data_IF_656048517355
#
_entry.id   IF_656048517355
#
_cell.length_a   1.000
_cell.length_b   1.000
_cell.length_c   1.000
_cell.angle_alpha   90.00
_cell.angle_beta   90.00
_cell.angle_gamma   90.00
#
_symmetry.space_group_name_H-M   'P 1'
#
loop_
_entity.id
_entity.type
_entity.pdbx_description
1 polymer ?
#
# COMPACT_ATOMS: atom_id res chain seq x y z
N UNK A 1 -25.78 -74.63 28.60
CA UNK A 1 -24.62 -74.03 27.56
C UNK A 1 -25.01 -74.35 26.49
N UNK A 2 -25.60 -73.63 25.95
CA UNK A 2 -25.89 -72.74 23.82
C UNK A 2 -27.23 -72.23 23.75
N UNK A 3 -27.08 -71.25 24.47
CA UNK A 3 -28.17 -69.77 24.03
C UNK A 3 -27.66 -68.34 24.54
N UNK A 4 -26.15 -68.09 23.79
CA UNK A 4 -25.61 -66.78 23.67
C UNK A 4 -24.31 -66.41 22.67
N UNK A 5 -24.58 -67.05 21.50
CA UNK A 5 -24.51 -67.05 20.22
C UNK A 5 -25.30 -66.55 19.21
N UNK A 6 -26.25 -65.93 19.08
CA UNK A 6 -27.19 -64.88 18.06
C UNK A 6 -27.67 -63.81 18.22
N UNK A 7 -26.77 -63.21 19.08
CA UNK A 7 -27.01 -61.52 19.18
C UNK A 7 -26.01 -60.21 18.51
N UNK A 8 -24.81 -61.56 18.36
CA UNK A 8 -23.59 -60.66 17.68
C UNK A 8 -23.39 -60.25 16.22
N UNK A 9 -24.72 -60.84 15.59
CA UNK A 9 -24.71 -60.52 14.25
C UNK A 9 -25.87 -59.47 13.44
N UNK A 10 -26.15 -59.06 14.53
CA UNK A 10 -27.29 -57.35 13.76
C UNK A 10 -26.55 -55.98 14.42
N UNK A 11 -25.68 -55.82 14.98
CA UNK A 11 -25.00 -54.83 15.27
C UNK A 11 -23.86 -54.34 14.01
N UNK A 12 -23.63 -54.94 13.16
CA UNK A 12 -22.72 -54.46 12.33
C UNK A 12 -23.70 -53.58 10.88
N UNK A 13 -24.83 -52.80 10.94
CA UNK A 13 -25.82 -52.41 9.88
C UNK A 13 -26.42 -51.44 10.63
N UNK A 14 -25.87 -50.23 11.38
CA UNK A 14 -26.08 -49.08 11.69
C UNK A 14 -24.80 -48.43 12.26
N UNK A 15 -23.98 -47.88 10.63
CA UNK A 15 -23.54 -46.88 10.54
C UNK A 15 -24.10 -46.27 9.15
N UNK A 16 -25.03 -45.58 9.87
CA UNK A 16 -25.81 -44.37 8.87
C UNK A 16 -24.84 -43.39 8.34
N UNK A 17 -23.97 -43.32 6.86
CA UNK A 17 -23.24 -42.57 6.61
C UNK A 17 -23.72 -41.38 7.35
N UNK A 18 -22.57 -40.94 7.94
CA UNK A 18 -22.54 -38.94 8.35
C UNK A 18 -20.78 -38.84 7.94
N UNK A 19 -21.36 -39.06 6.16
CA UNK A 19 -20.71 -38.48 5.21
C UNK A 19 -21.18 -37.08 5.19
N UNK A 20 -20.79 -36.22 5.85
CA UNK A 20 -21.02 -34.98 6.01
C UNK A 20 -20.07 -34.38 4.23
N UNK A 21 -20.63 -34.67 3.04
CA UNK A 21 -19.48 -34.45 2.34
C UNK A 21 -19.36 -32.29 2.79
N UNK A 22 -18.30 -32.36 3.40
CA UNK A 22 -18.22 -30.63 3.46
C UNK A 22 -18.38 -30.44 1.69
N UNK A 23 -19.29 -29.73 1.22
CA UNK A 23 -19.54 -28.86 0.26
C UNK A 23 -18.65 -27.90 0.49
N UNK A 24 -17.40 -27.30 0.24
CA UNK A 24 -16.90 -26.36 0.01
C UNK A 24 -17.87 -25.06 0.02
N UNK A 25 -18.07 -24.33 1.19
CA UNK A 25 -18.96 -23.25 1.30
C UNK A 25 -18.55 -22.19 0.22
N UNK A 26 -19.72 -21.93 -0.86
CA UNK A 26 -19.67 -21.29 -2.18
C UNK A 26 -19.44 -19.75 -1.65
N UNK A 27 -19.56 -19.43 -0.15
CA UNK A 27 -19.58 -17.71 0.15
C UNK A 27 -18.79 -18.08 1.31
N UNK A 28 -18.03 -16.43 1.65
CA UNK A 28 -17.86 -16.28 2.59
C UNK A 28 -18.39 -14.69 3.31
N UNK A 29 -17.65 -14.57 4.36
CA UNK A 29 -18.14 -13.05 5.21
C UNK A 29 -17.18 -11.72 4.76
N UNK A 30 -17.43 -10.85 3.84
CA UNK A 30 -16.20 -10.05 4.03
C UNK A 30 -16.43 -8.75 4.94
N UNK A 31 -17.05 -8.57 5.61
CA UNK A 31 -17.29 -8.00 7.21
C UNK A 31 -18.81 -7.92 7.79
N UNK A 32 -18.81 -7.14 8.94
CA UNK A 32 -20.61 -7.45 9.03
C UNK A 32 -21.47 -7.02 8.07
N UNK A 33 -22.23 -8.15 8.13
CA UNK A 33 -23.47 -7.43 7.40
C UNK A 33 -22.98 -8.01 6.00
N UNK A 34 -22.22 -8.19 5.33
CA UNK A 34 -21.48 -8.61 4.05
C UNK A 34 -21.42 -9.53 3.38
N UNK A 35 -21.85 -10.15 3.07
CA UNK A 35 -21.15 -11.80 2.57
C UNK A 35 -20.95 -11.64 0.89
N UNK A 36 -20.19 -12.87 0.80
CA UNK A 36 -19.51 -12.76 -0.77
C UNK A 36 -19.55 -14.05 -0.95
N UNK A 37 -20.12 -14.42 -2.49
CA UNK A 37 -20.46 -15.49 -3.01
C UNK A 37 -19.90 -15.68 -4.47
N UNK A 38 -18.89 -16.23 -4.10
CA UNK A 38 -18.20 -17.09 -5.54
C UNK A 38 -19.31 -17.84 -6.86
N UNK A 39 -19.33 -17.03 -7.69
CA UNK A 39 -20.17 -17.89 -8.63
C UNK A 39 -19.22 -18.60 -9.97
N UNK A 40 -19.61 -19.98 -9.66
CA UNK A 40 -18.85 -20.41 -10.73
C UNK A 40 -19.36 -20.25 -12.00
N UNK A 41 -19.03 -20.11 -12.94
CA UNK A 41 -19.98 -19.67 -14.83
C UNK A 41 -20.14 -21.32 -14.76
N UNK A 42 -20.23 -22.32 -14.65
CA UNK A 42 -20.54 -23.43 -14.56
C UNK A 42 -21.64 -23.81 -13.56
N UNK A 43 -22.09 -23.79 -12.52
CA UNK A 43 -23.37 -24.01 -11.74
C UNK A 43 -24.38 -22.12 -12.00
N UNK A 44 -25.44 -22.22 -12.84
CA UNK A 44 -26.01 -21.64 -12.95
C UNK A 44 -26.58 -20.54 -11.66
N UNK A 45 -26.92 -21.33 -10.17
CA UNK A 45 -27.93 -20.97 -9.32
C UNK A 45 -26.88 -21.37 -7.83
N UNK A 46 -26.35 -20.38 -7.15
CA UNK A 46 -25.69 -20.07 -6.01
C UNK A 46 -26.57 -20.46 -5.02
N UNK A 47 -26.66 -21.23 -4.16
CA UNK A 47 -27.85 -20.83 -2.89
C UNK A 47 -26.93 -20.22 -1.32
N UNK A 48 -27.42 -19.22 -0.92
CA UNK A 48 -26.41 -18.75 0.49
C UNK A 48 -27.66 -18.86 1.56
N UNK A 49 -27.76 -18.88 2.92
CA UNK A 49 -28.41 -19.11 3.99
C UNK A 49 -28.30 -17.36 4.17
N UNK A 50 -29.35 -17.15 4.49
CA UNK A 50 -29.11 -15.77 5.10
C UNK A 50 -29.71 -15.74 6.35
N UNK A 51 -29.75 -14.93 7.85
CA UNK A 51 -30.21 -15.18 8.67
C UNK A 51 -30.21 -13.31 9.56
N UNK A 52 -31.33 -13.37 9.85
CA UNK A 52 -31.82 -12.18 10.42
C UNK A 52 -31.37 -10.92 11.72
N UNK A 53 -31.12 -12.29 12.60
CA UNK A 53 -30.34 -12.21 13.86
C UNK A 53 -30.66 -13.21 14.98
N UNK A 54 -29.41 -13.75 15.81
CA UNK A 54 -30.05 -14.14 16.87
C UNK A 54 -31.06 -14.30 17.65
N UNK A 55 -31.02 -12.71 18.26
CA UNK A 55 -32.55 -12.29 18.56
C UNK A 55 -33.36 -12.46 18.52
N UNK A 56 -34.09 -13.08 17.18
CA UNK A 56 -35.26 -13.14 16.60
C UNK A 56 -35.38 -14.36 16.35
N UNK A 57 -34.84 -15.26 16.76
CA UNK A 57 -35.37 -16.65 16.65
C UNK A 57 -36.54 -17.02 17.05
N UNK A 58 -37.46 -17.70 16.14
CA UNK A 58 -38.94 -17.93 16.85
C UNK A 58 -40.01 -16.39 16.50
N UNK A 59 -39.51 -15.64 15.92
CA UNK A 59 -39.73 -14.14 15.29
C UNK A 59 -40.86 -14.89 14.28
N UNK A 60 -41.84 -13.64 13.76
CA UNK A 60 -42.41 -13.61 12.40
C UNK A 60 -41.44 -12.57 11.27
N UNK A 61 -40.90 -13.04 10.94
CA UNK A 61 -39.95 -11.77 9.82
C UNK A 61 -40.54 -12.45 8.39
N UNK A 62 -40.61 -10.94 7.54
CA UNK A 62 -40.35 -10.87 6.45
C UNK A 62 -38.96 -10.29 5.96
N UNK A 63 -38.56 -10.74 4.71
CA UNK A 63 -37.59 -10.25 3.70
C UNK A 63 -38.08 -9.37 2.49
N UNK A 64 -37.12 -8.83 2.10
CA UNK A 64 -36.91 -7.87 1.27
C UNK A 64 -35.79 -7.55 0.88
N UNK A 65 -35.51 -7.69 -0.74
CA UNK A 65 -34.77 -6.88 -1.45
C UNK A 65 -34.66 -6.11 -2.10
N UNK A 66 -33.72 -5.46 -1.66
CA UNK A 66 -33.30 -4.08 -2.50
C UNK A 66 -34.65 -2.83 -2.15
N UNK A 67 -35.04 -3.19 -1.07
CA UNK A 67 -35.46 -2.21 -0.45
C UNK A 67 -37.14 -2.05 -1.35
N UNK A 68 -37.02 -2.87 -1.75
CA UNK A 68 -38.52 -2.97 -3.05
C UNK A 68 -39.25 -4.12 -3.28
N UNK A 69 -38.51 -5.45 -3.08
CA UNK A 69 -38.59 -6.76 -4.07
C UNK A 69 -39.72 -7.41 -2.12
N UNK A 70 -40.27 -7.62 -2.16
CA UNK A 70 -41.09 -8.36 -1.12
C UNK A 70 -40.67 -10.03 -1.80
N UNK A 71 -40.01 -10.68 -0.68
CA UNK A 71 -39.37 -12.39 -0.43
C UNK A 71 -40.60 -12.72 -0.28
N UNK A 72 -40.83 -14.08 -0.55
CA UNK A 72 -41.74 -15.22 -0.34
C UNK A 72 -41.72 -16.23 1.06
N UNK A 73 -40.42 -16.05 1.30
CA UNK A 73 -39.38 -16.58 2.19
C UNK A 73 -39.61 -15.73 3.29
N UNK A 74 -40.15 -16.51 4.68
CA UNK A 74 -39.94 -15.69 5.95
C UNK A 74 -39.88 -16.25 7.22
N UNK A 75 -39.37 -16.02 8.07
CA UNK A 75 -38.53 -16.52 8.82
C UNK A 75 -37.43 -15.74 9.24
N UNK A 76 -36.67 -16.25 10.31
CA UNK A 76 -35.04 -15.83 10.64
C UNK A 76 -34.47 -15.93 9.86
N UNK A 77 -34.37 -17.40 9.60
CA UNK A 77 -32.96 -17.58 8.62
C UNK A 77 -34.06 -17.85 6.78
N UNK A 78 -33.48 -18.00 5.95
CA UNK A 78 -34.20 -17.85 4.54
C UNK A 78 -32.74 -18.58 3.60
N UNK A 79 -32.84 -19.11 2.74
CA UNK A 79 -32.21 -19.15 1.69
C UNK A 79 -32.47 -18.19 0.32
N UNK A 80 -31.33 -17.53 -0.23
CA UNK A 80 -31.19 -16.97 -1.37
C UNK A 80 -30.54 -17.19 -2.52
N UNK A 81 -30.98 -17.31 -3.47
CA UNK A 81 -30.35 -17.93 -5.12
C UNK A 81 -29.29 -16.68 -5.48
N UNK A 82 -28.10 -16.77 -5.95
CA UNK A 82 -27.46 -15.41 -6.46
C UNK A 82 -26.90 -16.27 -7.70
N UNK A 83 -27.71 -15.57 -9.24
CA UNK A 83 -27.83 -16.00 -10.64
C UNK A 83 -26.81 -14.52 -10.49
N UNK A 84 -25.38 -15.05 -11.24
CA UNK A 84 -24.62 -14.29 -12.03
C UNK A 84 -23.59 -13.51 -10.86
N UNK A 85 -23.95 -11.89 -11.46
CA UNK A 85 -23.89 -10.63 -10.71
C UNK A 85 -24.56 -10.43 -10.57
N UNK A 86 -26.21 -10.81 -10.01
CA UNK A 86 -27.07 -10.17 -9.67
C UNK A 86 -27.30 -10.74 -8.08
N UNK A 87 -26.57 -9.94 -6.98
CA UNK A 87 -26.71 -10.06 -5.56
C UNK A 87 -27.94 -8.61 -5.54
N UNK A 88 -27.24 -8.80 -3.85
CA UNK A 88 -28.38 -7.82 -3.89
C UNK A 88 -28.43 -7.41 -2.03
N UNK A 89 -29.33 -6.53 -1.48
CA UNK A 89 -29.51 -5.94 -0.04
C UNK A 89 -30.83 -6.47 0.62
N UNK A 90 -30.59 -7.28 1.44
CA UNK A 90 -31.75 -8.42 1.80
C UNK A 90 -31.81 -7.64 3.31
N UNK A 91 -32.90 -6.94 3.35
CA UNK A 91 -33.47 -6.30 4.44
C UNK A 91 -34.42 -7.56 5.65
N UNK A 92 -34.49 -7.77 6.63
CA UNK A 92 -35.36 -7.65 7.24
C UNK A 92 -35.94 -7.39 8.22
N UNK A 93 -37.55 -7.54 7.68
CA UNK A 93 -38.03 -6.89 8.56
C UNK A 93 -39.27 -7.21 9.75
N UNK A 94 -39.81 -6.66 10.63
CA UNK A 94 -40.48 -7.09 12.16
C UNK A 94 -41.79 -7.41 11.43
N UNK A 95 -42.92 -7.66 12.10
CA UNK A 95 -44.28 -8.53 11.98
C UNK A 95 -44.81 -6.88 11.73
N UNK A 96 -44.51 -5.88 11.96
CA UNK A 96 -45.22 -4.26 11.62
C UNK A 96 -44.69 -4.03 10.70
N UNK A 97 -43.69 -4.52 9.83
CA UNK A 97 -42.76 -3.82 8.86
C UNK A 97 -41.93 -3.12 9.47
N UNK A 98 -41.60 -3.53 10.56
CA UNK A 98 -40.27 -2.46 11.10
C UNK A 98 -38.99 -2.79 10.47
N UNK A 99 -37.95 -2.09 10.08
CA UNK A 99 -36.56 -2.58 10.08
C UNK A 99 -35.91 -3.67 11.27
N UNK A 100 -35.47 -4.37 11.01
CA UNK A 100 -34.19 -5.14 11.85
C UNK A 100 -33.21 -5.30 11.48
N UNK A 101 -32.42 -5.86 10.54
CA UNK A 101 -31.04 -6.09 10.17
C UNK A 101 -31.14 -5.85 8.75
N UNK A 102 -30.18 -6.01 7.93
CA UNK A 102 -29.55 -6.19 6.60
C UNK A 102 -28.22 -7.38 6.60
N UNK A 103 -28.37 -7.47 5.62
CA UNK A 103 -26.75 -8.54 4.68
C UNK A 103 -27.14 -8.14 3.37
N UNK A 104 -25.87 -7.66 2.82
CA UNK A 104 -25.48 -7.23 1.64
C UNK A 104 -24.99 -8.54 1.22
N UNK A 105 -25.60 -8.97 -0.43
CA UNK A 105 -24.76 -10.19 -0.48
C UNK A 105 -24.63 -9.73 -1.73
N UNK A 106 -23.13 -10.12 -2.17
CA UNK A 106 -22.25 -9.41 -3.35
C UNK A 106 -21.88 -10.91 -4.24
N UNK A 107 -21.76 -11.05 -5.72
CA UNK A 107 -20.81 -11.75 -6.21
C UNK A 107 -19.31 -11.52 -6.38
N UNK A 108 -18.96 -12.33 -6.48
CA UNK A 108 -17.14 -12.70 -7.11
C UNK A 108 -17.20 -12.58 -7.85
N UNK A 109 -16.76 -11.90 -9.25
CA UNK A 109 -17.03 -12.41 -10.28
C UNK A 109 -15.65 -11.45 -11.20
N UNK A 110 -14.80 -12.28 -11.98
CA UNK A 110 -13.72 -12.87 -12.03
C UNK A 110 -13.27 -11.45 -13.67
N UNK A 111 -14.47 -11.80 -14.53
CA UNK A 111 -14.33 -11.09 -15.73
C UNK A 111 -14.79 -9.95 -16.52
N UNK A 112 -15.30 -8.78 -15.51
CA UNK A 112 -15.02 -7.51 -15.38
C UNK A 112 -14.60 -6.51 -14.54
N UNK A 113 -13.44 -6.86 -15.04
CA UNK A 113 -12.73 -5.39 -14.46
C UNK A 113 -12.99 -4.40 -13.37
N UNK A 114 -13.12 -3.90 -12.47
CA UNK A 114 -13.70 -2.77 -11.68
C UNK A 114 -12.56 -1.78 -11.50
N UNK A 115 -11.18 -2.43 -11.79
CA UNK A 115 -10.55 -0.91 -11.71
C UNK A 115 -9.35 -1.43 -12.76
N UNK A 116 -8.70 -0.04 -13.60
CA UNK A 116 -7.69 -0.69 -14.41
C UNK A 116 -6.35 -0.88 -14.58
N UNK A 117 -5.99 -1.97 -15.46
CA UNK A 117 -4.25 -2.01 -15.19
C UNK A 117 -3.63 -1.58 -15.58
N UNK A 118 -2.31 -0.79 -15.10
CA UNK A 118 -1.49 -0.04 -16.64
C UNK A 118 -0.34 -0.28 -16.72
N UNK A 119 0.42 -1.21 -17.84
CA UNK A 119 1.91 -1.75 -17.92
C UNK A 119 2.85 -1.29 -17.19
N UNK A 120 2.55 -0.40 -16.52
CA UNK A 120 4.21 0.70 -15.90
C UNK A 120 3.83 0.62 -14.11
N UNK A 121 2.26 -0.09 -13.53
CA UNK A 121 2.06 0.32 -12.18
C UNK A 121 1.33 -0.90 -11.77
N UNK A 122 0.80 -1.90 -12.60
CA UNK A 122 -0.52 -2.44 -11.91
C UNK A 122 -1.54 -2.15 -11.92
N UNK A 123 -2.34 -2.92 -11.13
CA UNK A 123 -3.74 -2.40 -10.45
C UNK A 123 -3.82 -1.67 -9.45
N UNK A 124 -2.81 -1.72 -8.68
CA UNK A 124 -2.48 -0.82 -7.27
C UNK A 124 -1.31 -0.39 -7.37
N UNK A 125 -1.16 1.24 -7.50
CA UNK A 125 0.59 1.36 -7.46
C UNK A 125 0.40 2.24 -5.93
N UNK A 126 1.31 1.77 -5.56
CA UNK A 126 2.07 2.18 -4.09
C UNK A 126 3.06 2.34 -3.71
N UNK A 127 3.25 4.28 -2.92
CA UNK A 127 4.88 4.75 -2.85
C UNK A 127 4.35 5.75 -1.35
N UNK A 128 5.64 5.67 -1.21
CA UNK A 128 5.98 6.97 -0.05
C UNK A 128 7.09 7.52 -0.28
N UNK A 129 7.11 8.71 0.27
CA UNK A 129 8.28 9.70 0.36
C UNK A 129 9.40 9.57 1.09
N UNK A 130 9.59 8.20 2.17
CA UNK A 130 10.46 8.39 2.74
C UNK A 130 9.68 6.89 3.80
N UNK A 131 10.54 6.57 4.96
CA UNK A 131 10.84 6.00 5.87
C UNK A 131 9.64 5.77 7.29
N UNK A 132 8.93 7.13 7.07
CA UNK A 132 8.44 6.81 8.23
C UNK A 132 7.34 6.34 8.50
N UNK A 133 7.41 4.83 7.74
CA UNK A 133 5.58 4.17 8.40
C UNK A 133 4.74 4.41 7.01
N UNK A 134 4.77 5.59 7.01
CA UNK A 134 3.54 6.02 5.85
C UNK A 134 3.82 5.63 4.58
N UNK A 135 2.89 5.28 4.06
CA UNK A 135 2.45 5.06 2.42
C UNK A 135 0.88 5.68 1.59
N UNK A 136 0.90 5.53 0.15
CA UNK A 136 -0.19 5.74 -0.22
C UNK A 136 0.03 4.36 -1.45
N UNK A 137 -1.26 4.26 -1.68
CA UNK A 137 -1.45 3.38 -2.22
C UNK A 137 -2.98 3.97 -3.39
N UNK A 138 -2.67 4.09 -4.82
CA UNK A 138 -3.95 4.72 -5.45
C UNK A 138 -4.16 3.56 -6.75
N UNK A 139 -4.88 4.03 -7.50
CA UNK A 139 -5.47 3.10 -8.31
C UNK A 139 -6.41 3.61 -9.47
N UNK A 140 -6.50 3.44 -10.37
CA UNK A 140 -7.82 4.20 -11.88
C UNK A 140 -9.10 3.52 -11.88
N UNK A 141 -10.17 3.58 -11.58
CA UNK A 141 -11.15 2.85 -12.06
C UNK A 141 -11.32 2.79 -13.84
N UNK A 142 -11.85 1.44 -13.60
CA UNK A 142 -12.74 1.20 -15.03
C UNK A 142 -13.20 2.14 -15.76
N UNK A 143 -13.27 2.12 -17.23
CA UNK A 143 -14.39 3.10 -18.17
C UNK A 143 -16.03 2.36 -17.70
N UNK A 144 -16.76 3.30 -17.31
CA UNK A 144 -18.23 3.15 -17.08
C UNK A 144 -18.69 2.52 -15.88
N UNK A 145 -17.16 2.49 -14.74
CA UNK A 145 -17.48 2.01 -13.78
C UNK A 145 -17.96 3.05 -12.39
N UNK A 146 -18.75 2.55 -11.88
CA UNK A 146 -19.21 3.57 -10.76
C UNK A 146 -18.75 2.33 -9.62
N UNK A 147 -17.21 2.18 -9.43
CA UNK A 147 -16.66 1.69 -8.07
C UNK A 147 -16.42 2.49 -6.99
N UNK A 148 -16.57 1.64 -5.94
CA UNK A 148 -16.00 2.22 -4.35
C UNK A 148 -15.28 0.91 -3.65
N UNK A 149 -14.35 1.58 -2.88
CA UNK A 149 -13.68 0.79 -1.75
C UNK A 149 -15.03 0.01 -0.72
N UNK A 150 -15.03 -1.60 -0.81
CA UNK A 150 -15.98 -2.32 0.23
C UNK A 150 -15.61 -2.47 1.54
N UNK A 151 -14.30 -2.56 1.14
CA UNK A 151 -13.27 -3.54 2.47
C UNK A 151 -11.80 -3.18 2.35
N UNK A 152 -11.10 -2.79 3.17
CA UNK A 152 -9.34 -2.49 3.20
C UNK A 152 -9.13 -3.70 4.19
N UNK A 153 -7.92 -4.55 3.93
CA UNK A 153 -7.43 -5.56 4.75
C UNK A 153 -6.05 -5.22 4.61
N UNK A 154 -4.63 -4.50 6.35
CA UNK A 154 -3.71 -4.58 5.89
C UNK A 154 -3.05 -5.59 7.25
N UNK A 155 -1.57 -6.20 6.63
CA UNK A 155 -1.00 -7.13 7.61
C UNK A 155 0.24 -7.21 7.65
N UNK A 156 1.12 -7.26 9.01
CA UNK A 156 2.46 -7.85 8.77
C UNK A 156 1.91 -9.15 9.43
N UNK A 157 2.30 -10.41 8.94
CA UNK A 157 2.53 -11.44 9.57
C UNK A 157 2.64 -12.03 10.77
N UNK A 158 3.71 -11.40 11.62
CA UNK A 158 4.59 -11.86 13.25
C UNK A 158 5.21 -10.66 13.93
N UNK A 159 4.51 -9.36 13.51
CA UNK A 159 4.41 -8.15 14.11
C UNK A 159 3.16 -8.07 15.12
N UNK A 160 2.33 -8.16 14.82
CA UNK A 160 0.83 -7.73 14.89
C UNK A 160 1.01 -6.24 14.36
N UNK A 161 -0.13 -6.39 13.05
CA UNK A 161 -0.55 -5.18 12.22
C UNK A 161 -1.51 -4.03 13.01
N UNK A 162 0.08 -3.57 13.45
CA UNK A 162 -0.87 -2.11 13.78
C UNK A 162 -0.83 -0.85 12.84
N UNK A 163 -1.42 -1.67 11.60
CA UNK A 163 -1.42 -0.85 10.26
C UNK A 163 -2.78 0.44 10.01
N UNK A 164 -3.18 1.36 10.21
CA UNK A 164 -4.52 2.26 10.24
C UNK A 164 -4.28 2.50 8.85
N UNK A 165 -5.49 2.65 7.96
CA UNK A 165 -5.65 3.13 6.73
C UNK A 165 -7.19 4.12 6.52
N UNK A 166 -6.98 4.87 5.78
CA UNK A 166 -7.81 6.25 5.56
C UNK A 166 -7.78 6.10 4.06
N UNK A 167 -9.38 6.26 3.71
CA UNK A 167 -9.47 6.64 2.11
C UNK A 167 -9.69 7.57 1.84
N UNK A 168 -8.96 8.59 0.88
CA UNK A 168 -9.55 9.40 0.11
C UNK A 168 -10.75 10.13 -0.38
N UNK A 169 -10.86 11.42 -0.29
CA UNK A 169 -12.69 11.99 -0.93
C UNK A 169 -13.20 11.64 -1.82
N UNK A 170 -12.30 11.13 -2.57
CA UNK A 170 -12.35 10.67 -3.95
C UNK A 170 -12.33 9.41 -4.49
N UNK A 171 -12.12 8.35 -3.27
CA UNK A 171 -12.21 7.53 -2.94
C UNK A 171 -11.22 6.54 -4.66
N UNK A 172 -10.21 7.32 -4.56
CA UNK A 172 -9.26 6.78 -5.30
C UNK A 172 -7.65 6.25 -5.53
N UNK A 173 -7.65 6.35 -3.81
CA UNK A 173 -5.95 6.51 -2.98
C UNK A 173 -7.05 6.05 -1.46
N UNK A 174 -5.71 5.77 -0.62
CA UNK A 174 -5.72 4.84 0.36
C UNK A 174 -4.54 5.87 1.08
N UNK A 175 -4.43 6.43 2.45
CA UNK A 175 -3.29 6.39 3.17
C UNK A 175 -3.29 5.86 3.92
N UNK A 176 -2.32 4.83 4.51
CA UNK A 176 -1.73 4.21 5.39
C UNK A 176 -0.42 4.35 6.17
N UNK A 177 -0.62 4.23 7.71
CA UNK A 177 0.76 4.41 8.61
C UNK A 177 0.58 3.26 9.46
N UNK A 178 1.81 2.94 9.25
CA UNK A 178 2.11 1.66 9.96
C UNK A 178 3.13 2.12 11.47
N UNK A 179 2.42 2.24 12.74
CA UNK A 179 2.60 3.03 13.98
C UNK A 179 3.60 1.73 14.50
N UNK A 180 4.07 0.80 14.06
CA UNK A 180 5.20 -0.19 14.85
C UNK A 180 6.47 0.05 13.68
N UNK A 181 6.34 0.57 12.67
CA UNK A 181 7.81 0.73 11.66
C UNK A 181 8.62 1.74 12.48
N UNK A 182 10.05 0.91 12.10
CA UNK A 182 11.31 1.32 12.63
C UNK A 182 11.99 1.59 11.10
N UNK A 183 12.45 2.79 11.55
CA UNK A 183 12.79 3.15 9.75
C UNK A 183 14.24 2.73 9.96
N UNK A 184 15.14 2.29 10.87
CA UNK A 184 16.26 1.98 11.27
C UNK A 184 16.53 0.99 11.11
N UNK A 185 15.12 -0.46 11.08
CA UNK A 185 15.54 -1.41 11.15
C UNK A 185 15.50 -1.69 9.73
N UNK A 186 16.03 -3.55 9.20
CA UNK A 186 15.82 -4.25 8.27
C UNK A 186 14.48 -4.72 8.33
N UNK A 187 13.79 -4.48 7.02
CA UNK A 187 12.42 -5.19 6.90
C UNK A 187 12.57 -6.69 7.24
N UNK A 188 12.02 -7.42 7.98
CA UNK A 188 12.02 -8.87 7.61
C UNK A 188 11.06 -8.84 6.67
N UNK A 189 9.88 -8.41 7.16
CA UNK A 189 8.03 -8.72 6.47
C UNK A 189 7.46 -7.56 5.50
N UNK A 190 7.02 -8.01 4.40
CA UNK A 190 6.18 -7.06 3.73
C UNK A 190 5.01 -6.86 4.21
N UNK A 191 4.51 -5.95 3.77
CA UNK A 191 3.34 -4.67 4.13
C UNK A 191 2.38 -6.38 3.01
N UNK A 192 1.29 -6.71 3.86
CA UNK A 192 0.27 -7.53 2.48
C UNK A 192 -1.02 -6.46 2.68
N UNK A 193 -1.16 -6.25 1.58
CA UNK A 193 -2.81 -5.23 1.52
C UNK A 193 -3.21 -5.84 0.41
N UNK A 194 -4.23 -6.03 1.07
CA UNK A 194 -5.58 -6.45 0.18
C UNK A 194 -6.81 -5.27 0.50
N UNK A 195 -7.44 -5.03 -1.07
CA UNK A 195 -7.95 -4.19 -0.96
C UNK A 195 -9.30 -4.46 -1.88
N UNK A 196 -10.83 -4.69 -1.21
CA UNK A 196 -12.16 -4.73 -1.69
C UNK A 196 -12.64 -3.83 -2.81
N UNK A 197 -12.70 -4.04 -3.52
CA UNK A 197 -13.66 -3.44 -4.59
C UNK A 197 -14.80 -3.54 -5.07
N UNK A 198 -16.21 -2.99 -5.16
CA UNK A 198 -17.30 -3.16 -5.39
C UNK A 198 -18.14 -2.17 -6.18
N UNK A 199 -18.76 -2.57 -7.40
CA UNK A 199 -19.50 -1.95 -8.05
C UNK A 199 -20.75 -2.66 -8.59
N UNK A 200 -22.21 -2.13 -7.93
CA UNK A 200 -23.15 -2.66 -7.81
C UNK A 200 -23.10 -3.63 -6.42
N UNK A 201 -23.47 -4.97 -7.44
CA UNK A 201 -23.72 -6.12 -6.33
C UNK A 201 -22.52 -6.86 -6.96
N UNK A 202 -21.22 -6.58 -7.26
CA UNK A 202 -19.97 -7.67 -7.56
C UNK A 202 -19.18 -6.97 -7.07
N UNK A 203 -18.05 -7.49 -6.45
CA UNK A 203 -16.82 -7.53 -5.95
C UNK A 203 -15.35 -8.17 -6.65
N UNK A 204 -14.63 -7.52 -6.56
CA UNK A 204 -13.08 -8.01 -6.81
C UNK A 204 -12.09 -7.56 -5.65
N UNK A 205 -11.16 -8.34 -5.46
CA UNK A 205 -10.28 -8.45 -4.82
C UNK A 205 -8.99 -8.42 -5.28
N UNK A 206 -7.85 -6.97 -4.62
CA UNK A 206 -7.01 -6.99 -5.22
C UNK A 206 -5.53 -6.73 -4.29
N UNK A 207 -4.73 -7.63 -4.14
CA UNK A 207 -3.60 -7.89 -3.40
C UNK A 207 -2.08 -7.43 -3.75
N UNK A 208 -1.82 -6.36 -3.33
CA UNK A 208 -0.45 -5.84 -3.44
C UNK A 208 0.69 -6.37 -2.09
N UNK A 209 1.78 -6.96 -1.82
CA UNK A 209 2.71 -7.16 -1.22
C UNK A 209 4.31 -6.73 -1.61
N UNK A 210 4.62 -5.94 -0.86
CA UNK A 210 5.83 -5.08 -0.75
C UNK A 210 6.48 -4.66 0.38
N UNK A 211 7.80 -4.79 0.39
CA UNK A 211 8.74 -3.82 1.82
C UNK A 211 8.53 -2.55 1.62
N UNK A 212 8.37 -1.61 2.42
CA UNK A 212 8.42 -0.05 2.50
C UNK A 212 9.91 0.40 1.67
N UNK A 213 11.07 0.13 1.48
CA UNK A 213 12.10 0.56 1.18
C UNK A 213 11.83 0.21 -0.25
N UNK A 214 11.44 -0.43 -0.84
CA UNK A 214 10.96 -0.82 -2.75
C UNK A 214 9.78 -0.14 -3.14
N UNK A 215 8.95 0.85 -2.39
CA UNK A 215 8.29 1.77 -2.19
C UNK A 215 8.45 2.83 -2.47
N UNK A 216 9.60 3.45 -1.37
CA UNK A 216 10.16 4.57 -1.48
C UNK A 216 10.63 5.10 -3.27
N UNK A 217 9.93 6.44 -2.83
CA UNK A 217 10.14 7.23 -3.72
C UNK A 217 10.39 8.78 -3.30
N UNK A 218 11.45 9.40 -3.52
CA UNK A 218 11.61 10.89 -2.60
C UNK A 218 11.14 11.80 -3.39
N UNK A 219 10.86 12.73 -2.85
CA UNK A 219 9.61 13.92 -3.09
C UNK A 219 10.81 14.99 -4.45
N UNK A 220 10.51 15.70 -5.26
CA UNK A 220 10.82 16.33 -5.90
C UNK A 220 12.15 17.63 -5.52
N UNK A 221 13.08 16.90 -6.00
CA UNK A 221 14.69 17.68 -5.11
C UNK A 221 14.17 19.39 -5.44
N UNK A 222 14.13 20.07 -4.15
CA UNK A 222 14.83 21.30 -4.09
C UNK A 222 15.93 21.94 -5.00
N UNK A 223 15.66 22.74 -5.66
CA UNK A 223 17.10 23.44 -6.40
C UNK A 223 16.92 25.11 -6.03
N UNK A 224 18.20 25.57 -5.80
CA UNK A 224 17.77 27.34 -5.44
C UNK A 224 19.51 27.52 -6.13
N UNK A 225 19.68 28.94 -6.41
CA UNK A 225 20.88 29.20 -6.65
C UNK A 225 21.69 29.76 -5.72
N UNK A 226 22.94 28.94 -5.60
CA UNK A 226 24.37 29.20 -4.91
C UNK A 226 24.81 30.61 -4.91
N UNK A 227 25.62 30.35 -6.39
CA UNK A 227 25.96 31.56 -6.93
C UNK A 227 26.26 31.78 -8.22
N UNK A 228 27.14 32.88 -9.22
CA UNK A 228 26.77 33.36 -10.76
C UNK A 228 27.61 31.79 -11.44
N UNK A 229 27.83 30.65 -10.80
CA UNK A 229 28.71 29.49 -11.46
C UNK A 229 28.17 28.43 -10.93
N UNK A 230 27.26 27.81 -10.06
CA UNK A 230 26.82 26.81 -9.34
C UNK A 230 25.00 27.13 -8.96
N UNK A 231 24.62 26.08 -9.24
CA UNK A 231 23.12 25.53 -8.06
C UNK A 231 23.77 24.79 -7.10
N UNK A 232 22.58 25.02 -5.88
CA UNK A 232 22.98 24.33 -4.64
C UNK A 232 21.54 23.46 -4.64
N UNK A 233 21.58 22.00 -4.82
CA UNK A 233 20.61 21.20 -4.84
C UNK A 233 20.59 20.52 -3.00
N UNK A 234 19.21 20.67 -2.82
CA UNK A 234 19.28 19.93 -1.27
C UNK A 234 18.45 18.63 -1.16
N UNK A 235 17.54 18.17 0.18
CA UNK A 235 17.44 16.77 0.18
C UNK A 235 15.71 17.46 0.61
N UNK A 236 14.73 16.82 -0.18
CA UNK A 236 12.92 17.20 0.03
C UNK A 236 13.09 17.23 1.63
N UNK A 237 12.18 18.07 2.09
CA UNK A 237 12.21 18.87 3.51
C UNK A 237 11.21 17.21 4.08
N UNK A 238 10.47 16.37 3.17
CA UNK A 238 10.37 14.94 3.50
C UNK A 238 10.95 13.75 3.47
N UNK A 239 11.93 13.81 3.27
CA UNK A 239 12.87 13.21 2.92
C UNK A 239 13.45 12.68 4.56
N UNK A 240 13.39 11.48 4.88
CA UNK A 240 14.00 10.95 6.56
C UNK A 240 15.27 11.37 7.06
N UNK A 241 15.53 11.73 7.96
CA UNK A 241 16.99 12.18 8.58
C UNK A 241 17.13 11.23 9.76
N UNK A 242 18.90 11.31 10.05
CA UNK A 242 19.29 12.04 9.32
C UNK A 242 19.60 11.88 8.07
N UNK A 243 20.47 12.76 7.34
CA UNK A 243 21.11 12.90 6.17
C UNK A 243 21.78 11.81 5.79
N UNK A 244 22.79 11.38 7.29
CA UNK A 244 23.90 10.30 6.96
C UNK A 244 23.88 9.09 7.20
N UNK A 245 22.49 9.07 7.60
CA UNK A 245 22.29 7.89 7.46
C UNK A 245 20.73 6.79 6.32
N UNK A 246 19.95 7.93 5.83
CA UNK A 246 19.22 8.03 4.96
C UNK A 246 19.89 8.97 3.57
N UNK A 247 20.98 8.41 3.13
CA UNK A 247 21.59 9.21 1.51
C UNK A 247 20.69 9.15 0.57
N UNK A 248 20.44 10.31 -0.24
CA UNK A 248 20.10 10.13 -1.30
C UNK A 248 21.07 10.24 -2.40
N UNK A 249 20.98 9.48 -3.56
CA UNK A 249 22.06 10.28 -4.84
C UNK A 249 21.28 10.64 -6.04
N UNK A 250 21.77 11.51 -6.53
CA UNK A 250 21.37 12.70 -7.39
C UNK A 250 21.88 12.19 -8.74
N UNK A 251 20.84 12.19 -9.60
CA UNK A 251 20.89 12.05 -11.21
C UNK A 251 20.39 13.21 -11.82
N UNK A 252 21.64 13.60 -12.49
CA UNK A 252 21.68 15.25 -13.00
C UNK A 252 21.61 14.81 -14.52
N UNK A 253 20.95 16.03 -14.97
CA UNK A 253 20.70 15.76 -16.62
C UNK A 253 21.20 17.29 -17.12
N UNK A 254 21.79 17.71 -17.93
CA UNK A 254 22.21 19.05 -19.07
C UNK A 254 21.21 19.13 -20.20
N UNK A 255 20.49 19.80 -20.61
CA UNK A 255 19.63 20.32 -21.65
C UNK A 255 20.25 21.39 -22.35
N UNK A 256 20.46 21.09 -23.43
CA UNK A 256 20.69 22.19 -25.10
C UNK A 256 19.19 22.16 -25.77
N UNK A 257 18.03 22.77 -24.59
CA UNK A 257 16.99 23.02 -25.14
C UNK A 257 16.24 24.41 -24.54
N UNK A 258 16.12 25.41 -25.82
CA UNK A 258 15.40 27.15 -25.38
C UNK A 258 13.71 26.78 -25.14
N UNK A 259 13.29 25.64 -26.28
CA UNK A 259 11.76 25.51 -25.72
C UNK A 259 11.21 24.96 -24.84
N UNK A 260 12.05 23.69 -24.19
CA UNK A 260 11.69 22.65 -23.60
C UNK A 260 11.04 22.86 -22.04
N UNK A 261 9.85 22.74 -21.39
CA UNK A 261 9.36 22.93 -20.19
C UNK A 261 9.16 22.29 -19.44
N UNK A 262 9.87 20.69 -20.08
CA UNK A 262 10.06 19.65 -18.73
C UNK A 262 11.37 19.02 -19.15
N UNK A 263 11.97 17.80 -19.15
CA UNK A 263 13.12 17.47 -18.83
C UNK A 263 13.18 16.72 -19.92
N UNK A 264 12.21 16.32 -20.97
CA UNK A 264 12.41 15.53 -22.12
C UNK A 264 12.95 16.43 -22.97
N UNK A 265 13.26 15.90 -23.99
CA UNK A 265 14.17 16.90 -25.38
C UNK A 265 14.49 15.66 -26.40
N UNK A 266 13.48 15.66 -27.55
CA UNK A 266 13.41 14.93 -28.53
C UNK A 266 14.70 14.71 -29.46
N UNK A 267 15.61 15.16 -29.24
CA UNK A 267 16.81 15.34 -29.93
C UNK A 267 18.00 14.90 -28.82
N UNK A 268 18.68 13.34 -29.32
CA UNK A 268 18.96 12.62 -28.71
C UNK A 268 20.93 13.17 -28.46
N UNK A 269 21.50 14.13 -29.33
CA UNK A 269 22.72 14.80 -29.40
C UNK A 269 22.70 15.63 -27.86
N UNK A 270 23.72 14.97 -27.52
CA UNK A 270 24.40 15.46 -25.58
C UNK A 270 23.49 15.55 -24.60
N UNK A 271 22.60 14.24 -24.74
CA UNK A 271 22.56 15.08 -22.93
C UNK A 271 23.60 13.95 -22.07
N UNK A 272 24.11 14.39 -21.43
CA UNK A 272 25.03 14.16 -20.07
C UNK A 272 24.75 13.51 -19.09
N UNK A 273 24.34 12.51 -18.78
CA UNK A 273 23.82 12.12 -17.85
C UNK A 273 24.53 11.55 -16.44
N UNK A 274 24.82 12.83 -15.24
CA UNK A 274 25.47 12.33 -14.30
C UNK A 274 25.14 11.58 -12.84
N UNK A 275 25.68 11.36 -12.14
CA UNK A 275 25.08 10.55 -10.48
C UNK A 275 26.12 11.19 -9.75
N UNK A 276 25.84 11.94 -8.77
CA UNK A 276 26.77 12.52 -7.41
C UNK A 276 25.68 12.68 -6.25
N UNK A 277 26.67 12.88 -4.82
CA UNK A 277 25.93 13.33 -3.65
C UNK A 277 26.18 14.53 -3.51
N UNK A 278 26.79 15.35 -4.65
CA UNK A 278 27.25 16.58 -4.02
C UNK A 278 26.08 17.75 -4.31
N UNK A 279 26.01 18.57 -3.50
CA UNK A 279 25.19 19.14 -3.30
C UNK A 279 25.46 21.01 -4.06
N UNK A 280 26.58 20.79 -4.48
CA UNK A 280 26.96 22.07 -5.04
C UNK A 280 27.54 21.86 -6.74
N UNK A 281 26.22 21.93 -7.64
CA UNK A 281 26.35 21.26 -8.69
C UNK A 281 26.86 22.67 -9.69
N UNK A 282 27.76 22.54 -10.64
CA UNK A 282 28.30 23.35 -11.07
C UNK A 282 27.59 23.91 -12.65
N UNK A 283 27.05 24.90 -13.02
CA UNK A 283 26.14 25.23 -14.06
C UNK A 283 26.68 26.03 -15.21
N UNK A 284 26.55 25.34 -16.58
CA UNK A 284 26.70 25.75 -17.43
C UNK A 284 26.26 26.51 -18.30
N UNK A 285 26.03 27.60 -18.40
CA UNK A 285 25.46 28.87 -19.56
C UNK A 285 24.98 28.71 -20.02
N UNK A 286 23.48 29.19 -20.48
CA UNK A 286 22.51 29.22 -21.41
C UNK A 286 22.17 27.32 -21.57
N UNK A 287 22.32 26.56 -20.47
CA UNK A 287 21.81 25.43 -20.50
C UNK A 287 20.67 25.32 -19.52
N UNK A 288 20.16 24.33 -19.04
CA UNK A 288 18.93 24.08 -18.33
C UNK A 288 19.49 22.85 -17.70
N UNK A 289 19.23 22.46 -16.50
CA UNK A 289 19.55 21.37 -16.02
C UNK A 289 18.45 20.78 -15.47
N UNK A 290 18.43 19.44 -15.37
CA UNK A 290 17.37 18.40 -14.36
C UNK A 290 17.84 17.97 -13.67
N UNK A 291 17.28 17.77 -12.88
CA UNK A 291 17.77 16.62 -11.44
C UNK A 291 16.40 16.05 -10.61
N UNK A 292 16.88 15.03 -10.47
CA UNK A 292 16.03 13.96 -9.46
C UNK A 292 16.61 13.01 -8.47
N UNK A 293 16.38 12.41 -7.57
CA UNK A 293 17.12 11.87 -6.41
C UNK A 293 16.23 10.01 -6.19
N UNK A 294 17.38 9.46 -5.67
CA UNK A 294 16.80 8.18 -5.32
C UNK A 294 17.45 7.66 -4.31
N UNK A 295 17.20 6.46 -3.28
CA UNK A 295 17.56 6.08 -2.60
C UNK A 295 19.14 5.66 -2.90
N UNK A 296 20.01 6.01 -2.04
CA UNK A 296 21.85 5.78 -2.53
C UNK A 296 22.07 4.01 -2.35
N UNK A 297 21.55 3.68 -1.36
CA UNK A 297 21.83 2.30 -0.36
C UNK A 297 20.60 1.08 -1.43
N UNK A 298 19.11 2.28 -1.26
CA UNK A 298 18.31 0.83 -1.97
C UNK A 298 17.89 1.03 -3.32
N UNK A 299 17.19 0.11 -4.18
CA UNK A 299 17.35 0.08 -5.50
C UNK A 299 15.32 0.74 -5.49
N UNK A 300 15.55 1.78 -5.04
CA UNK A 300 13.85 2.10 -4.87
C UNK A 300 14.19 3.11 -6.35
N UNK A 301 12.54 3.28 -6.17
CA UNK A 301 12.35 4.80 -7.15
C UNK A 301 12.48 6.04 -7.38
N UNK A 302 13.27 6.59 -8.40
CA UNK A 302 13.52 7.94 -8.53
C UNK A 302 12.39 8.97 -8.60
N UNK A 303 12.68 9.77 -7.64
CA UNK A 303 11.55 11.19 -7.87
C UNK A 303 11.23 11.99 -9.14
N UNK A 304 10.47 12.32 -9.26
CA UNK A 304 10.23 13.42 -10.19
C UNK A 304 11.21 14.36 -10.78
N UNK A 305 11.76 14.77 -12.36
CA UNK A 305 12.32 15.55 -12.69
C UNK A 305 12.18 17.25 -12.26
N UNK A 306 13.02 17.90 -11.14
CA UNK A 306 13.20 19.38 -11.33
C UNK A 306 13.70 19.67 -12.62
N UNK A 307 13.66 20.30 -12.99
CA UNK A 307 13.80 21.66 -14.10
C UNK A 307 14.60 23.00 -13.99
N UNK A 308 15.69 23.24 -13.75
CA UNK A 308 15.88 24.77 -13.39
C UNK A 308 16.79 25.34 -14.42
N UNK A 309 16.23 26.41 -14.86
CA UNK A 309 16.79 27.58 -15.81
C UNK A 309 17.95 28.53 -15.51
N UNK A 310 18.95 28.14 -16.26
CA UNK A 310 19.92 28.86 -16.08
C UNK A 310 19.99 30.43 -17.02
N UNK A 311 19.36 30.23 -17.58
CA UNK A 311 19.02 31.71 -18.68
C UNK A 311 18.84 32.90 -17.77
N UNK A 312 18.53 32.70 -16.56
CA UNK A 312 18.66 34.21 -15.83
C UNK A 312 19.74 34.70 -14.82
N UNK A 313 21.13 34.09 -15.88
CA UNK A 313 22.48 34.48 -15.10
C UNK A 313 23.14 35.40 -16.18
N UNK A 314 21.69 36.44 -16.58
CA UNK A 314 22.39 38.01 -17.33
C UNK A 314 22.69 38.90 -16.17
N UNK A 315 23.51 39.96 -16.58
CA UNK A 315 24.41 40.72 -16.12
C UNK A 315 23.46 41.56 -14.70
N UNK A 316 23.74 41.44 -13.36
CA UNK A 316 23.19 42.18 -12.73
C UNK A 316 24.48 43.59 -12.73
N UNK A 317 24.24 44.39 -13.82
CA UNK A 317 25.15 45.64 -13.15
C UNK A 317 24.49 46.49 -12.66
N UNK A 318 24.72 46.84 -11.92
CA UNK A 318 23.79 48.40 -10.94
C UNK A 318 22.20 47.97 -10.87
N UNK A 319 22.59 47.60 -9.43
CA UNK A 319 21.39 48.55 -8.86
C UNK A 319 22.06 48.27 -6.74
N UNK A 320 22.85 49.35 -6.42
CA UNK A 320 22.70 49.20 -4.88
C UNK A 320 21.76 49.12 -4.34
N UNK A 321 21.74 48.49 -3.23
CA UNK A 321 21.48 48.49 -1.75
C UNK A 321 22.41 47.55 -1.02
N UNK A 322 22.76 48.25 0.03
CA UNK A 322 23.20 48.11 1.60
C UNK A 322 23.82 46.78 2.06
N UNK A 323 24.57 46.59 2.80
CA UNK A 323 24.78 45.35 3.85
C UNK A 323 23.73 45.57 4.85
N UNK A 324 23.07 44.57 5.14
CA UNK A 324 22.71 44.70 6.77
C UNK A 324 23.66 43.59 7.59
N UNK A 325 24.36 44.19 8.92
CA UNK A 325 25.37 43.51 9.43
C UNK A 325 24.29 42.55 10.34
N UNK A 326 24.47 41.12 10.09
CA UNK A 326 23.87 40.05 11.42
C UNK A 326 25.14 39.51 11.80
N UNK A 327 25.57 40.09 12.91
CA UNK A 327 26.90 39.47 13.61
C UNK A 327 25.90 37.86 14.87
N UNK A 328 26.36 36.75 14.48
CA UNK A 328 26.08 35.79 15.33
C UNK A 328 27.19 34.67 15.79
N UNK A 329 27.76 34.39 16.03
CA UNK A 329 29.13 33.97 16.74
C UNK A 329 29.30 32.41 16.10
N UNK A 330 30.60 31.62 15.77
CA UNK A 330 30.67 30.37 15.36
C UNK A 330 30.48 29.34 16.35
N UNK A 331 30.02 28.32 16.33
CA UNK A 331 29.93 27.23 16.82
C UNK A 331 31.32 26.84 17.03
N UNK A 332 31.50 26.11 18.61
CA UNK A 332 32.97 25.30 18.60
C UNK A 332 32.91 23.95 17.79
N UNK A 333 34.50 23.98 17.20
CA UNK A 333 34.80 22.69 16.92
C UNK A 333 35.04 22.13 18.29
N UNK A 334 34.02 20.79 18.24
CA UNK A 334 34.57 19.77 19.14
C UNK A 334 34.80 18.49 18.02
N UNK A 335 35.96 17.94 17.89
CA UNK A 335 36.28 16.86 17.13
C UNK A 335 36.30 15.79 17.88
N UNK A 336 35.92 14.24 17.32
CA UNK A 336 36.12 13.07 18.20
C UNK A 336 35.08 12.12 17.00
N UNK A 337 35.89 11.43 16.81
CA UNK A 337 35.93 10.39 15.68
C UNK A 337 35.34 9.36 16.44
N UNK A 338 33.82 9.22 15.59
CA UNK A 338 33.40 7.79 15.76
C UNK A 338 32.85 6.83 14.46
N UNK A 339 34.26 6.43 14.30
CA UNK A 339 33.89 5.52 13.31
C UNK A 339 33.25 4.64 13.01
N UNK A 340 32.18 3.65 13.36
CA UNK A 340 31.29 2.57 13.33
C UNK A 340 30.07 2.43 12.53
N UNK A 341 30.18 2.92 10.78
CA UNK A 341 28.99 2.79 10.36
C UNK A 341 29.24 1.33 9.56
N UNK A 342 27.97 0.20 10.39
CA UNK A 342 27.30 -0.21 10.15
C UNK A 342 26.35 -0.08 8.77
N UNK A 343 26.99 -0.62 7.38
CA UNK A 343 25.69 -0.13 6.37
C UNK A 343 24.80 -1.51 6.50
N UNK A 344 23.71 -1.33 6.76
CA UNK A 344 22.49 -1.56 6.23
C UNK A 344 22.28 -1.67 4.82
N UNK A 345 22.68 -2.98 4.10
CA UNK A 345 22.40 -3.45 3.01
C UNK A 345 21.06 -3.80 2.83
N UNK A 346 20.30 -3.57 1.47
CA UNK A 346 19.00 -3.82 0.95
C UNK A 346 19.07 -5.38 0.72
N UNK A 347 18.08 -6.01 1.01
CA UNK A 347 18.18 -7.76 1.39
C UNK A 347 18.23 -7.78 -0.21
N UNK A 348 18.29 -7.41 -1.47
CA UNK A 348 18.69 -8.25 -2.83
C UNK A 348 20.16 -7.90 -3.03
N UNK A 349 20.86 -7.48 -2.04
CA UNK A 349 22.46 -7.13 -2.38
C UNK A 349 23.14 -8.79 -1.92
N UNK A 350 23.06 -9.36 -1.13
CA UNK A 350 23.37 -10.58 -0.34
C UNK A 350 23.47 -11.43 -1.18
N UNK A 351 23.44 -11.66 -2.33
CA UNK A 351 23.26 -12.94 -3.07
C UNK A 351 24.71 -12.92 -4.40
N UNK A 352 25.87 -12.56 -3.64
CA UNK A 352 27.17 -12.54 -4.25
C UNK A 352 28.36 -12.84 -3.18
N UNK A 353 28.52 -13.94 -3.03
CA UNK A 353 29.98 -14.29 -1.79
C UNK A 353 29.39 -14.88 -0.54
N UNK A 354 29.35 -16.86 -0.90
CA UNK A 354 29.19 -17.17 0.40
C UNK A 354 30.90 -17.92 0.19
N UNK A 355 31.64 -18.02 1.00
CA UNK A 355 32.51 -18.44 1.57
C UNK A 355 32.65 -18.56 2.91
N UNK A 356 32.33 -20.26 3.35
CA UNK A 356 32.45 -20.40 4.92
C UNK A 356 33.38 -20.34 5.65
N UNK A 357 33.66 -19.68 6.69
CA UNK A 357 34.65 -19.70 7.80
C UNK A 357 34.83 -18.72 8.51
N UNK A 358 34.22 -18.01 9.77
CA UNK A 358 34.47 -17.58 10.40
C UNK A 358 32.56 -16.67 11.22
N UNK A 359 31.98 -17.06 11.38
CA UNK A 359 30.99 -16.56 12.09
C UNK A 359 31.75 -16.94 14.13
N UNK A 360 32.03 -16.04 14.41
CA UNK A 360 31.89 -15.82 16.35
C UNK A 360 31.73 -14.94 16.57
N UNK A 361 31.08 -14.36 17.24
CA UNK A 361 30.75 -13.24 18.22
C UNK A 361 30.22 -11.76 17.30
N UNK A 362 29.50 -11.54 17.62
CA UNK A 362 28.45 -10.58 18.30
C UNK A 362 27.04 -10.65 17.79
N UNK A 363 26.37 -10.68 19.16
CA UNK A 363 24.98 -10.38 19.38
C UNK A 363 25.11 -9.25 19.93
N UNK A 364 24.64 -7.78 19.31
CA UNK A 364 23.93 -6.53 19.59
C UNK A 364 22.68 -6.83 19.82
N UNK A 365 21.93 -7.04 20.88
CA UNK A 365 20.54 -6.66 21.12
C UNK A 365 20.58 -5.17 21.18
N UNK A 366 19.44 -5.09 20.02
CA UNK A 366 18.75 -3.93 20.29
C UNK A 366 17.63 -4.19 20.76
N UNK A 367 17.64 -3.96 21.70
CA UNK A 367 16.14 -4.06 22.62
C UNK A 367 15.10 -3.42 21.90
N UNK A 368 14.20 -3.30 20.88
CA UNK A 368 13.42 -2.79 21.24
C UNK A 368 11.98 -3.21 22.22
N UNK A 369 11.97 -2.65 23.31
CA UNK A 369 11.07 -3.17 24.06
C UNK A 369 10.22 -1.79 24.11
N UNK A 370 8.83 -2.93 24.15
CA UNK A 370 7.67 -2.23 23.81
C UNK A 370 7.30 -0.59 24.73
N UNK A 371 6.83 0.12 23.39
CA UNK A 371 6.29 1.61 24.55
C UNK A 371 7.63 2.07 25.10
N UNK A 372 8.03 3.02 23.87
CA UNK A 372 8.26 4.58 23.76
C UNK A 372 9.17 5.05 23.10
N UNK A 373 8.69 6.13 22.28
CA UNK A 373 9.59 6.44 20.86
C UNK A 373 11.26 6.34 20.94
N UNK A 374 11.15 5.97 20.09
CA UNK A 374 12.89 5.99 19.10
C UNK A 374 13.14 7.40 18.43
N UNK A 375 13.77 7.89 19.89
CA UNK A 375 14.72 9.16 19.61
C UNK A 375 16.13 9.32 19.27
N UNK A 376 16.25 9.62 18.31
CA UNK A 376 17.57 9.54 17.75
C UNK A 376 18.37 11.01 18.51
N UNK A 377 19.37 9.79 19.59
CA UNK A 377 20.21 10.83 20.45
C UNK A 377 21.75 11.60 19.69
N UNK A 378 21.68 12.56 20.26
CA UNK A 378 22.38 13.63 19.57
C UNK A 378 23.55 13.22 19.12
#
# INVERSE_FOLDING_TARGET
MMFFLLLSALLFLRSSADGSIKTAENYWILKPNVLVVNVDTSEDVNMVPLVCGEAYEGQHITWTRNNAENLEAQGNRIVVTVEAWKGGNYSCLDSKGSYLNHTLVLAHWTFRKIIKNTPEKGYIDCSTNNYGGSFKCNWTWGENRNGHVAHIEVTRPHGGSNISCSLDSEGKSILCLDHDYCPYAEEVERVNLTIYFRSSFVVESYNAKFYIMNIVRPDKVPISRFNKTSVEVRYPQTWSTPSSYFPLMFQVKEIRCRKCKKCDCSKPSSQEISFTQIHQLPVTKGMKMCVRARDELCNSSWSEWNLYNTVGIVNAESSALTPYHSTYPPPLSSSLPFSLQHRVLCPHDATALANPLSAAHMLIESTCESRNRCSAGV
#
